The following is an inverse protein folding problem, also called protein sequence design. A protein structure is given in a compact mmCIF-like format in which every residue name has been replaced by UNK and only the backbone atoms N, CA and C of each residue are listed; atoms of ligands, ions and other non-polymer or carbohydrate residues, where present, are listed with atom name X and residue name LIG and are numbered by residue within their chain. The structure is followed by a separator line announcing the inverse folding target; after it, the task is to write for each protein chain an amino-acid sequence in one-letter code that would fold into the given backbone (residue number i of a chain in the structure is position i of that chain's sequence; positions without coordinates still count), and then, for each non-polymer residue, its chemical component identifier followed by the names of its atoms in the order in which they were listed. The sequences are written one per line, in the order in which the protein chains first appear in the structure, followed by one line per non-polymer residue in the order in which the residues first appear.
data_IF_965070857619
#
_entry.id   IF_965070857619
#
_cell.length_a   1.000
_cell.length_b   1.000
_cell.length_c   1.000
_cell.angle_alpha   90.00
_cell.angle_beta   90.00
_cell.angle_gamma   90.00
#
_symmetry.space_group_name_H-M   'P 1'
#
loop_
_entity.id
_entity.type
_entity.pdbx_description
1 polymer ?
#
# COMPACT_ATOMS: atom_id res chain seq x y z
N UNK A 1 -20.85 -14.14 34.09
CA UNK A 1 -19.60 -13.45 34.25
C UNK A 1 -18.32 -13.61 33.64
N UNK A 2 -18.07 -12.65 32.80
CA UNK A 2 -16.63 -12.54 31.93
C UNK A 2 -15.52 -12.41 32.60
N UNK A 3 -14.95 -12.90 33.21
CA UNK A 3 -13.60 -13.03 33.83
C UNK A 3 -12.60 -12.03 33.47
N UNK A 4 -12.33 -11.22 33.41
CA UNK A 4 -11.77 -10.20 32.75
C UNK A 4 -10.40 -10.53 33.69
N UNK A 5 -9.06 -11.47 32.80
CA UNK A 5 -8.23 -11.86 33.53
C UNK A 5 -6.94 -10.79 32.94
N UNK A 6 -6.44 -10.02 33.55
CA UNK A 6 -5.07 -9.12 32.49
C UNK A 6 -4.29 -10.06 32.24
N UNK A 7 -4.20 -9.37 30.49
CA UNK A 7 -3.25 -10.58 29.62
C UNK A 7 -1.71 -10.30 30.28
N UNK A 8 -1.12 -11.33 30.20
CA UNK A 8 0.72 -10.94 30.59
C UNK A 8 1.64 -10.54 29.71
N UNK A 9 2.65 -9.91 30.23
CA UNK A 9 3.68 -9.56 29.17
C UNK A 9 4.00 -10.00 28.13
N UNK A 10 4.45 -11.30 27.85
CA UNK A 10 4.10 -12.33 26.86
C UNK A 10 3.60 -12.26 25.87
N UNK A 11 2.19 -12.33 26.32
CA UNK A 11 0.60 -12.01 25.70
C UNK A 11 0.59 -10.77 24.98
N UNK A 12 1.10 -9.78 25.64
CA UNK A 12 1.01 -8.22 24.95
C UNK A 12 1.90 -7.75 24.24
N UNK A 13 2.97 -8.68 24.24
CA UNK A 13 4.81 -8.94 23.55
C UNK A 13 4.10 -9.89 21.93
N UNK A 14 3.35 -11.10 22.10
CA UNK A 14 2.93 -11.79 21.43
C UNK A 14 1.39 -10.48 20.41
N UNK A 15 0.92 -10.40 20.94
CA UNK A 15 -0.31 -9.31 20.25
C UNK A 15 -0.03 -8.17 19.71
N UNK A 16 1.52 -7.32 20.11
CA UNK A 16 2.23 -6.21 19.28
C UNK A 16 2.74 -6.86 18.29
N UNK A 17 2.96 -8.15 18.13
CA UNK A 17 4.34 -8.56 17.34
C UNK A 17 3.20 -8.93 16.01
N UNK A 18 2.01 -9.56 16.01
CA UNK A 18 1.27 -10.04 15.83
C UNK A 18 0.35 -8.81 14.83
N UNK A 19 0.01 -7.82 15.60
CA UNK A 19 -0.71 -6.53 15.63
C UNK A 19 0.09 -5.52 13.90
N UNK A 20 1.72 -5.62 14.27
CA UNK A 20 1.96 -5.02 13.07
C UNK A 20 1.71 -5.51 11.61
N UNK A 21 1.09 -6.48 11.71
CA UNK A 21 0.88 -7.51 10.42
C UNK A 21 -0.79 -7.08 9.78
N UNK A 22 -1.12 -6.07 10.95
CA UNK A 22 -2.52 -5.96 10.32
C UNK A 22 -2.37 -4.06 10.53
N UNK A 23 -1.42 -3.80 10.62
CA UNK A 23 -1.67 -1.98 10.49
C UNK A 23 -2.33 -1.49 9.18
N UNK A 24 -2.94 -0.84 9.09
CA UNK A 24 -3.94 -0.61 8.46
C UNK A 24 -3.41 0.84 7.30
N UNK A 25 -3.63 0.75 6.22
CA UNK A 25 -3.44 2.23 5.51
C UNK A 25 -3.96 3.57 5.99
N UNK A 26 -3.59 4.62 6.28
CA UNK A 26 -4.35 5.50 6.28
C UNK A 26 -3.89 6.50 5.46
N UNK A 27 -4.98 7.11 4.84
CA UNK A 27 -4.79 8.42 4.00
C UNK A 27 -5.47 9.79 4.13
N UNK A 28 -4.70 10.64 3.88
CA UNK A 28 -4.82 11.48 3.57
C UNK A 28 -4.82 12.94 2.93
N UNK A 29 -5.72 13.79 2.53
CA UNK A 29 -6.11 14.93 1.39
C UNK A 29 -5.38 16.29 2.53
N UNK A 30 -3.97 16.54 1.80
CA UNK A 30 -3.81 18.03 2.60
C UNK A 30 -3.14 17.60 3.62
N UNK A 31 -4.13 17.62 5.08
CA UNK A 31 -4.21 17.45 6.40
C UNK A 31 -5.09 16.57 7.13
N UNK A 32 -6.28 16.31 6.62
CA UNK A 32 -7.38 15.75 6.60
C UNK A 32 -7.21 14.29 6.06
N UNK A 33 -7.64 13.16 7.53
CA UNK A 33 -7.86 12.08 7.12
C UNK A 33 -9.39 11.85 6.09
N UNK A 34 -8.56 11.27 5.21
CA UNK A 34 -9.98 10.95 4.04
C UNK A 34 -10.36 9.23 3.89
N UNK A 35 -11.25 8.32 3.81
CA UNK A 35 -11.70 7.34 2.97
C UNK A 35 -10.32 6.86 2.42
N UNK A 36 -9.85 5.95 2.19
CA UNK A 36 -8.74 5.50 1.41
C UNK A 36 -8.87 5.07 -0.17
N UNK A 37 -10.65 4.82 -0.37
CA UNK A 37 -10.75 4.50 -1.22
C UNK A 37 -11.33 6.28 -2.34
N UNK A 38 -11.44 7.59 -1.84
CA UNK A 38 -11.68 8.36 -2.01
C UNK A 38 -10.15 8.69 -2.73
N UNK A 39 -8.92 8.52 -1.68
CA UNK A 39 -7.72 8.72 -2.37
C UNK A 39 -7.66 8.61 -3.26
N UNK A 40 -7.84 6.94 -3.36
CA UNK A 40 -7.32 6.40 -5.08
C UNK A 40 -8.03 7.11 -5.54
N UNK A 41 -9.32 7.59 -5.88
CA UNK A 41 -9.99 7.88 -7.04
C UNK A 41 -8.87 9.18 -7.73
N UNK A 42 -8.29 9.86 -6.25
CA UNK A 42 -7.61 11.03 -6.85
C UNK A 42 -6.60 11.25 -7.67
N UNK A 43 -5.56 9.63 -6.96
CA UNK A 43 -4.43 9.01 -7.80
C UNK A 43 -4.79 8.76 -8.94
N UNK A 44 -5.69 7.63 -9.43
CA UNK A 44 -5.87 7.51 -10.43
C UNK A 44 -6.15 8.66 -11.43
N UNK A 45 -6.90 9.39 -11.43
CA UNK A 45 -6.57 11.09 -12.32
C UNK A 45 -5.90 11.28 -12.16
N UNK A 46 -4.57 11.56 -11.36
CA UNK A 46 -3.52 12.56 -11.45
C UNK A 46 -3.96 14.07 -11.05
N UNK A 47 -4.85 13.77 -10.14
CA UNK A 47 -5.13 15.07 -9.10
C UNK A 47 -3.77 15.24 -8.01
N UNK A 48 -2.26 14.93 -8.31
CA UNK A 48 -1.43 15.25 -7.31
C UNK A 48 -1.60 16.72 -7.04
N UNK A 49 -2.06 17.78 -7.67
CA UNK A 49 -1.90 18.64 -7.31
C UNK A 49 -2.54 18.81 -5.83
N UNK A 50 -3.11 17.93 -5.14
CA UNK A 50 -3.89 18.17 -3.68
C UNK A 50 -3.16 17.62 -2.36
N UNK A 51 -1.64 17.57 -2.71
CA UNK A 51 -1.26 17.42 -1.51
C UNK A 51 -1.78 16.12 -0.75
N UNK A 52 -1.78 14.62 -1.13
CA UNK A 52 -1.64 13.87 -0.78
C UNK A 52 -1.01 13.14 0.48
N UNK A 53 -1.17 12.31 1.36
CA UNK A 53 -0.39 11.19 2.05
C UNK A 53 -0.93 10.22 2.33
N UNK A 54 -0.21 8.81 2.24
CA UNK A 54 -0.35 7.80 2.45
C UNK A 54 0.42 7.43 3.59
N UNK A 55 -0.15 6.83 4.51
CA UNK A 55 0.67 5.92 5.22
C UNK A 55 0.42 4.97 5.14
N UNK A 56 1.19 4.01 5.53
CA UNK A 56 1.31 2.47 6.07
C UNK A 56 1.72 2.03 7.67
N UNK A 57 0.98 2.13 8.37
CA UNK A 57 1.39 1.68 10.21
C UNK A 57 1.94 -0.02 9.81
N UNK A 58 1.70 -0.70 9.09
CA UNK A 58 2.46 -1.70 8.98
C UNK A 58 3.83 -1.61 8.76
N UNK A 59 4.87 -0.78 7.71
CA UNK A 59 6.27 -0.39 7.91
C UNK A 59 6.49 0.92 8.54
N UNK A 60 5.65 1.60 9.32
CA UNK A 60 5.39 2.75 9.56
C UNK A 60 5.73 3.88 8.46
N UNK A 61 5.64 4.05 7.36
CA UNK A 61 6.29 5.10 6.41
C UNK A 61 4.84 5.65 6.26
N UNK A 62 5.26 6.74 5.82
CA UNK A 62 4.04 7.38 4.92
C UNK A 62 4.47 8.54 3.44
N UNK A 63 4.00 7.92 2.34
CA UNK A 63 4.44 8.48 1.15
C UNK A 63 3.57 9.94 0.85
N UNK A 64 4.86 10.71 0.25
CA UNK A 64 3.54 11.86 0.46
C UNK A 64 3.73 12.33 -1.05
N UNK A 65 2.91 12.82 -1.82
CA UNK A 65 2.54 13.04 -3.39
C UNK A 65 2.23 14.78 -3.74
N UNK A 66 2.92 14.84 -4.10
CA UNK A 66 2.46 16.72 -4.66
C UNK A 66 2.46 17.06 -5.59
N UNK A 67 2.31 18.04 -6.14
CA UNK A 67 2.21 18.84 -7.35
C UNK A 67 3.42 18.19 -8.33
N UNK A 68 3.45 18.40 -9.31
CA UNK A 68 5.01 17.39 -10.14
C UNK A 68 5.55 16.14 -10.23
N UNK A 69 4.47 15.19 -9.49
CA UNK A 69 5.01 14.04 -9.12
C UNK A 69 4.39 13.55 -10.70
N UNK A 70 5.62 12.35 -10.73
CA UNK A 70 4.61 11.76 -12.19
C UNK A 70 4.43 9.97 -11.56
N UNK A 71 2.73 10.03 -11.66
CA UNK A 71 1.96 8.32 -10.95
C UNK A 71 1.67 7.86 -12.14
N UNK A 72 2.64 6.50 -11.93
CA UNK A 72 2.10 5.17 -12.80
C UNK A 72 0.95 4.12 -12.00
N UNK A 73 0.20 4.56 -13.05
CA UNK A 73 -0.96 3.00 -12.65
C UNK A 73 -0.65 1.83 -13.21
N UNK A 74 -0.44 0.59 -12.20
CA UNK A 74 -0.11 -0.66 -12.98
C UNK A 74 -1.20 -1.61 -12.39
N UNK A 75 -2.15 -2.24 -13.56
CA UNK A 75 -2.92 -3.14 -12.94
C UNK A 75 -2.64 -4.38 -13.04
N UNK A 76 -3.01 -5.08 -11.82
CA UNK A 76 -2.74 -6.94 -12.04
C UNK A 76 -4.10 -7.42 -11.82
N UNK A 77 -3.75 -8.49 -12.40
CA UNK A 77 -5.01 -9.36 -12.73
C UNK A 77 -4.50 -10.81 -12.42
N UNK A 78 -5.27 -11.78 -11.16
CA UNK A 78 -4.91 -13.09 -11.23
C UNK A 78 -5.87 -13.90 -10.76
N UNK A 79 -5.53 -15.00 -10.60
CA UNK A 79 -6.14 -16.01 -9.37
C UNK A 79 -5.83 -15.71 -8.32
N UNK A 80 -4.95 -16.01 -8.22
CA UNK A 80 -4.34 -15.13 -6.69
C UNK A 80 -3.12 -14.56 -6.93
N UNK A 81 -2.41 -13.12 -6.11
CA UNK A 81 -1.81 -11.98 -6.11
C UNK A 81 -0.71 -11.58 -5.16
N UNK A 82 0.00 -12.24 -5.27
CA UNK A 82 1.45 -12.37 -4.15
C UNK A 82 2.48 -10.64 -4.27
N UNK A 83 2.32 -9.41 -3.44
CA UNK A 83 2.78 -8.32 -3.94
C UNK A 83 4.49 -9.19 -3.09
N UNK A 84 5.56 -8.45 -3.63
CA UNK A 84 6.78 -8.55 -3.02
C UNK A 84 6.87 -7.12 -2.38
N UNK A 85 6.57 -6.04 -2.23
CA UNK A 85 6.59 -4.71 -2.08
C UNK A 85 5.12 -4.25 -1.64
N UNK A 86 5.29 -3.12 -0.47
CA UNK A 86 4.66 -2.40 0.04
C UNK A 86 4.28 -0.63 0.05
N UNK A 87 3.25 -0.33 0.55
CA UNK A 87 3.44 1.26 0.66
C UNK A 87 4.85 1.96 1.05
N UNK A 88 5.57 2.65 0.12
CA UNK A 88 6.63 3.34 0.71
C UNK A 88 7.56 2.62 0.21
N UNK A 89 7.96 1.67 -0.07
CA UNK A 89 9.37 0.70 -0.90
C UNK A 89 9.43 1.46 -2.10
N UNK A 90 10.72 1.67 -2.38
CA UNK A 90 11.65 1.83 -3.71
C UNK A 90 11.53 0.88 -4.35
N UNK A 91 11.56 0.85 -5.47
CA UNK A 91 11.66 -0.28 -6.92
C UNK A 91 12.40 0.69 -8.09
N UNK A 92 13.33 -0.23 -8.53
CA UNK A 92 13.89 0.13 -10.10
C UNK A 92 13.45 -0.70 -10.77
N UNK A 93 13.76 0.12 -12.01
CA UNK A 93 13.42 -1.14 -13.26
C UNK A 93 13.75 -1.95 -13.23
N UNK A 94 12.70 -3.73 -13.51
CA UNK A 94 12.98 -4.83 -13.07
C UNK A 94 12.98 -5.38 -12.03
N UNK A 95 12.68 -4.56 -11.02
CA UNK A 95 12.58 -5.12 -9.83
C UNK A 95 10.70 -5.98 -9.48
N UNK A 96 10.83 -6.91 -9.21
CA UNK A 96 9.50 -8.03 -8.83
C UNK A 96 8.71 -7.30 -7.90
N UNK A 97 7.25 -6.56 -8.66
CA UNK A 97 6.50 -6.01 -8.18
C UNK A 97 5.40 -7.33 -7.17
N UNK A 98 5.29 -8.12 -7.71
CA UNK A 98 4.24 -9.40 -7.57
C UNK A 98 4.34 -10.55 -7.91
N UNK A 99 4.32 -12.11 -7.16
CA UNK A 99 4.14 -12.93 -8.52
C UNK A 99 2.52 -13.23 -8.50
N UNK A 100 2.07 -13.98 -9.88
CA UNK A 100 0.86 -13.81 -10.12
C UNK A 100 0.68 -15.34 -10.63
N UNK A 101 -0.41 -15.67 -9.66
CA UNK A 101 -0.89 -17.64 -10.25
C UNK A 101 -2.74 -17.42 -10.87
N UNK A 102 -1.78 -17.73 -12.52
CA UNK A 102 -2.98 -17.63 -13.38
C UNK A 102 -3.99 -18.98 -13.26
N UNK A 103 -5.27 -18.76 -13.86
CA UNK A 103 -6.36 -19.62 -13.32
C UNK A 103 -5.77 -21.54 -14.02
N UNK A 104 -4.66 -21.18 -14.47
CA UNK A 104 -4.20 -22.67 -15.03
C UNK A 104 -2.60 -22.82 -13.77
N UNK A 105 -2.57 -22.42 -12.92
CA UNK A 105 -1.69 -22.84 -12.21
C UNK A 105 -0.32 -22.85 -12.55
N UNK A 106 -0.12 -21.83 -13.60
CA UNK A 106 1.45 -20.84 -14.05
C UNK A 106 1.49 -19.76 -13.35
N UNK A 107 2.99 -20.08 -12.54
CA UNK A 107 3.04 -18.57 -11.69
C UNK A 107 3.62 -17.77 -12.64
N UNK A 108 3.46 -16.28 -12.67
CA UNK A 108 4.56 -15.00 -13.50
C UNK A 108 5.01 -14.35 -12.44
N UNK A 109 5.88 -13.76 -12.81
CA UNK A 109 6.66 -12.22 -12.30
C UNK A 109 5.89 -11.60 -12.84
N UNK A 110 5.04 -10.08 -12.31
CA UNK A 110 5.46 -8.73 -12.72
C UNK A 110 6.02 -7.76 -12.29
N UNK A 111 6.72 -7.07 -12.94
CA UNK A 111 8.06 -6.48 -13.01
C UNK A 111 7.58 -4.91 -12.89
N UNK A 112 8.58 -4.25 -12.44
CA UNK A 112 8.00 -2.37 -12.65
C UNK A 112 9.00 -2.04 -13.81
N UNK A 113 8.07 -1.66 -14.53
CA UNK A 113 8.51 -1.12 -16.01
C UNK A 113 9.89 0.37 -15.54
N UNK A 114 8.99 1.07 -14.41
CA UNK A 114 9.87 2.83 -14.53
C UNK A 114 10.55 2.41 -12.53
N UNK A 115 11.00 3.29 -12.22
CA UNK A 115 11.46 3.23 -11.28
C UNK A 115 10.60 4.36 -10.31
N UNK A 116 10.78 3.76 -8.88
CA UNK A 116 9.61 5.02 -8.03
C UNK A 116 9.49 4.62 -6.73
N UNK A 117 8.58 5.12 -6.30
CA UNK A 117 7.35 4.63 -4.62
C UNK A 117 6.42 3.94 -4.88
N UNK A 118 6.60 3.12 -3.92
CA UNK A 118 5.17 2.82 -4.19
C UNK A 118 4.23 3.02 -3.45
N UNK A 119 2.99 4.05 -3.90
CA UNK A 119 2.36 5.11 -3.28
C UNK A 119 1.53 4.41 -2.98
N UNK A 120 0.49 3.61 -3.65
CA UNK A 120 -0.67 2.54 -3.19
C UNK A 120 -1.03 1.37 -3.81
N UNK A 121 -1.64 0.80 -2.98
CA UNK A 121 -1.84 -0.24 -3.47
C UNK A 121 -3.34 -0.78 -3.24
N UNK A 122 -4.14 -0.82 -4.44
CA UNK A 122 -5.39 -0.64 -4.19
C UNK A 122 -5.99 -2.35 -4.50
N UNK A 123 -6.76 -2.95 -4.33
CA UNK A 123 -7.66 -4.24 -4.30
C UNK A 123 -9.34 -4.25 -4.66
N UNK A 124 -9.70 -4.51 -5.52
CA UNK A 124 -11.01 -4.77 -6.22
C UNK A 124 -11.37 -5.78 -5.71
N UNK A 125 -12.49 -5.85 -4.34
CA UNK A 125 -13.09 -7.34 -3.53
C UNK A 125 -14.15 -7.63 -4.72
N UNK A 126 -14.60 -6.66 -5.31
CA UNK A 126 -15.48 -7.74 -6.17
C UNK A 126 -15.43 -8.30 -7.86
N UNK A 127 -14.20 -7.94 -7.95
CA UNK A 127 -13.58 -9.14 -9.32
C UNK A 127 -13.25 -10.22 -8.80
N UNK A 128 -13.26 -10.77 -9.81
CA UNK A 128 -13.04 -12.37 -9.96
C UNK A 128 -12.41 -12.56 -11.38
N UNK A 129 -11.36 -12.95 -12.20
CA UNK A 129 -10.43 -13.27 -11.24
C UNK A 129 -9.63 -12.17 -9.97
N UNK A 130 -8.44 -11.94 -9.29
CA UNK A 130 -8.28 -11.07 -8.38
C UNK A 130 -8.03 -9.76 -8.97
N UNK A 131 -8.20 -8.77 -8.77
CA UNK A 131 -7.95 -7.36 -9.52
C UNK A 131 -7.46 -6.47 -8.33
N UNK A 132 -5.97 -5.86 -9.07
CA UNK A 132 -5.26 -4.91 -7.95
C UNK A 132 -4.52 -3.66 -8.83
N UNK A 133 -4.63 -2.57 -8.15
CA UNK A 133 -3.93 -1.17 -8.67
C UNK A 133 -2.89 -1.08 -7.73
N UNK A 134 -1.74 -0.58 -8.55
CA UNK A 134 -1.02 -0.24 -7.72
C UNK A 134 -0.24 1.18 -8.02
N UNK A 135 0.06 2.23 -7.69
CA UNK A 135 0.35 3.71 -7.90
C UNK A 135 1.91 3.44 -7.86
N UNK A 136 2.83 4.08 -8.61
CA UNK A 136 4.15 3.92 -8.33
C UNK A 136 4.70 5.43 -8.67
N UNK A 137 5.12 5.70 -7.90
CA UNK A 137 4.99 7.64 -7.45
C UNK A 137 6.49 7.87 -8.23
N UNK A 138 7.00 8.95 -8.81
CA UNK A 138 8.33 9.50 -9.44
C UNK A 138 8.42 11.00 -9.72
N UNK A 139 9.52 10.99 -9.31
CA UNK A 139 9.76 13.02 -9.46
C UNK A 139 9.46 13.78 -8.44
N UNK A 140 9.69 13.19 -7.71
CA UNK A 140 9.95 13.82 -6.03
C UNK A 140 9.14 13.69 -5.23
N UNK A 141 8.74 12.11 -5.07
CA UNK A 141 7.99 11.94 -4.58
C UNK A 141 8.51 11.24 -2.88
N UNK A 142 8.07 12.34 -1.40
CA UNK A 142 8.39 12.02 -0.16
C UNK A 142 8.31 11.14 0.11
N UNK A 143 9.03 10.03 1.08
CA UNK A 143 8.73 8.87 1.91
C UNK A 143 9.42 9.66 3.49
N UNK A 144 8.44 9.40 4.74
CA UNK A 144 9.00 9.39 5.82
C UNK A 144 8.39 8.73 6.93
N UNK A 145 9.25 8.37 8.05
CA UNK A 145 8.38 7.87 9.26
C UNK A 145 6.95 8.10 9.66
N UNK A 146 5.90 7.78 9.55
CA UNK A 146 4.90 7.65 10.06
C UNK A 146 5.47 8.50 12.40
N UNK A 147 5.16 9.33 12.39
CA UNK A 147 5.69 10.06 13.52
C UNK A 147 4.76 9.35 14.51
N UNK A 148 4.30 8.70 15.58
CA UNK A 148 3.77 8.39 16.10
C UNK A 148 3.67 9.62 17.40
N UNK A 149 2.53 10.46 17.55
CA UNK A 149 1.96 11.28 18.52
C UNK A 149 1.53 10.68 20.11
#
# INVERSE_FOLDING_TARGET
MVFSTKPTEKVLRDLEEIAKYYGRTICFKEFEERPCSEVFGYLIRGDAATGITVCNERNNLCVEVQEGNTLEVVELEGNEVFFQVDIGDFVRRGSILAYIITGKGEVRSFRAHNEGYIVFIHEDPTARPMRYTLILGSGGVRVRELRGG
#
